data_IF_082291125982
#
_entry.id   IF_082291125982
#
_cell.length_a   1.000
_cell.length_b   1.000
_cell.length_c   1.000
_cell.angle_alpha   90.00
_cell.angle_beta   90.00
_cell.angle_gamma   90.00
#
_symmetry.space_group_name_H-M   'P 1'
#
loop_
_entity.id
_entity.type
_entity.pdbx_description
1 polymer ?
2 non-polymer ?
3 water ?
#
# COMPACT_ATOMS: atom_id res chain seq x y z
N UNK A 21 4.76 5.30 -15.74
CA UNK A 21 3.58 4.54 -15.22
C UNK A 21 3.91 3.05 -15.18
N UNK A 22 2.97 2.25 -14.66
CA UNK A 22 3.14 0.80 -14.55
C UNK A 22 4.54 0.38 -14.02
N UNK A 23 5.17 -0.59 -14.67
CA UNK A 23 6.49 -1.12 -14.21
C UNK A 23 7.54 -0.05 -13.96
N UNK A 24 7.59 0.98 -14.80
CA UNK A 24 8.55 2.07 -14.63
C UNK A 24 8.25 2.79 -13.30
N UNK A 25 6.99 3.11 -13.06
CA UNK A 25 6.58 3.79 -11.84
C UNK A 25 6.89 2.91 -10.63
N UNK A 26 6.57 1.63 -10.73
CA UNK A 26 6.81 0.72 -9.60
C UNK A 26 8.29 0.66 -9.22
N UNK A 27 9.17 0.64 -10.20
CA UNK A 27 10.61 0.58 -9.89
C UNK A 27 11.11 1.93 -9.39
N UNK A 28 10.63 3.02 -9.97
CA UNK A 28 11.03 4.35 -9.54
C UNK A 28 10.59 4.61 -8.10
N UNK A 29 9.35 4.26 -7.78
CA UNK A 29 8.88 4.45 -6.44
C UNK A 29 9.62 3.53 -5.47
N UNK A 30 9.84 2.28 -5.82
CA UNK A 30 10.62 1.39 -4.95
C UNK A 30 12.01 1.97 -4.67
N UNK A 31 12.64 2.54 -5.69
CA UNK A 31 13.96 3.13 -5.53
C UNK A 31 13.92 4.24 -4.48
N UNK A 32 12.94 5.12 -4.61
CA UNK A 32 12.78 6.22 -3.65
C UNK A 32 12.53 5.69 -2.24
N UNK A 33 11.65 4.69 -2.11
CA UNK A 33 11.33 4.15 -0.79
C UNK A 33 12.57 3.57 -0.10
N UNK A 34 13.39 2.87 -0.87
CA UNK A 34 14.64 2.34 -0.35
C UNK A 34 15.60 3.48 0.02
N UNK A 35 15.72 4.43 -0.88
CA UNK A 35 16.62 5.58 -0.68
C UNK A 35 16.31 6.42 0.55
N UNK A 36 15.04 6.63 0.85
CA UNK A 36 14.67 7.45 2.01
C UNK A 36 14.51 6.62 3.29
N UNK A 37 14.64 5.30 3.21
CA UNK A 37 14.53 4.43 4.37
C UNK A 37 13.10 4.09 4.79
N UNK A 38 12.15 4.23 3.87
CA UNK A 38 10.75 3.92 4.14
C UNK A 38 10.49 2.41 4.02
N UNK A 39 11.38 1.67 3.36
CA UNK A 39 11.28 0.20 3.32
C UNK A 39 12.67 -0.34 3.63
N UNK A 40 12.76 -1.30 4.57
CA UNK A 40 14.04 -1.93 4.92
C UNK A 40 14.00 -3.38 4.53
N UNK A 41 15.15 -3.93 4.14
CA UNK A 41 15.29 -5.35 3.83
C UNK A 41 16.47 -5.93 4.60
N UNK A 42 16.23 -7.06 5.25
CA UNK A 42 17.25 -7.78 6.01
C UNK A 42 16.95 -9.27 5.92
N UNK A 43 17.03 -9.87 4.72
CA UNK A 43 16.70 -11.29 4.60
C UNK A 43 17.63 -12.25 5.37
N UNK A 44 18.89 -11.86 5.58
CA UNK A 44 19.84 -12.70 6.31
C UNK A 44 19.81 -12.52 7.83
N UNK A 45 19.04 -11.53 8.29
CA UNK A 45 18.93 -11.21 9.72
C UNK A 45 17.49 -10.74 9.93
N UNK A 46 16.57 -11.68 9.94
CA UNK A 46 15.14 -11.37 9.95
C UNK A 46 14.69 -10.41 11.04
N UNK A 47 13.74 -9.52 10.66
CA UNK A 47 13.08 -8.63 11.60
C UNK A 47 12.05 -9.46 12.32
N UNK A 48 11.63 -9.02 13.49
CA UNK A 48 10.50 -9.63 14.19
C UNK A 48 9.44 -8.54 14.25
N UNK A 49 8.31 -8.75 13.58
CA UNK A 49 7.21 -7.80 13.60
C UNK A 49 6.49 -7.79 14.97
N UNK A 50 5.62 -6.81 15.17
CA UNK A 50 4.93 -6.71 16.45
C UNK A 50 4.07 -7.94 16.76
N UNK A 51 3.69 -8.70 15.74
CA UNK A 51 2.88 -9.91 15.93
C UNK A 51 3.76 -11.06 16.42
N UNK A 52 5.06 -10.90 16.23
CA UNK A 52 6.05 -11.93 16.58
C UNK A 52 6.52 -12.64 15.33
N UNK A 53 5.92 -12.35 14.19
CA UNK A 53 6.31 -13.01 12.96
C UNK A 53 7.63 -12.50 12.44
N UNK A 54 8.48 -13.42 11.97
CA UNK A 54 9.77 -13.07 11.39
C UNK A 54 9.53 -12.63 9.95
N UNK A 55 10.26 -11.62 9.50
CA UNK A 55 10.11 -11.09 8.16
C UNK A 55 11.41 -10.53 7.64
N UNK A 56 11.63 -10.66 6.34
CA UNK A 56 12.83 -10.06 5.74
C UNK A 56 12.61 -8.59 5.37
N UNK A 57 11.39 -8.12 5.57
CA UNK A 57 11.02 -6.77 5.14
C UNK A 57 10.17 -6.00 6.15
N UNK A 58 10.34 -4.69 6.16
CA UNK A 58 9.45 -3.82 6.92
C UNK A 58 9.25 -2.54 6.14
N UNK A 59 8.00 -2.11 6.08
CA UNK A 59 7.64 -0.87 5.38
C UNK A 59 7.01 0.10 6.36
N UNK A 60 7.57 1.31 6.43
CA UNK A 60 6.96 2.37 7.25
C UNK A 60 6.89 3.64 6.41
N UNK A 61 5.76 3.81 5.72
CA UNK A 61 5.59 4.98 4.88
C UNK A 61 5.34 6.26 5.64
N UNK A 62 5.28 6.20 6.98
CA UNK A 62 5.17 7.44 7.74
C UNK A 62 6.42 8.29 7.49
N UNK A 63 7.52 7.64 7.13
CA UNK A 63 8.78 8.37 6.89
C UNK A 63 8.71 9.26 5.65
N UNK A 64 7.79 8.95 4.73
CA UNK A 64 7.65 9.79 3.54
C UNK A 64 7.21 11.21 3.90
N UNK A 65 6.61 11.38 5.07
CA UNK A 65 6.17 12.70 5.51
C UNK A 65 7.31 13.71 5.57
N UNK A 66 8.53 13.23 5.83
CA UNK A 66 9.71 14.10 5.99
C UNK A 66 10.38 14.52 4.66
N UNK A 67 9.89 13.99 3.55
CA UNK A 67 10.48 14.17 2.22
C UNK A 67 9.48 14.88 1.30
N UNK A 68 9.56 16.22 1.25
CA UNK A 68 8.54 16.97 0.48
C UNK A 68 8.39 16.61 -0.99
N UNK A 69 9.50 16.29 -1.66
CA UNK A 69 9.39 15.99 -3.08
C UNK A 69 8.96 14.56 -3.29
N UNK A 70 9.57 13.63 -2.56
CA UNK A 70 9.20 12.22 -2.70
C UNK A 70 7.73 12.00 -2.37
N UNK A 71 7.24 12.63 -1.30
CA UNK A 71 5.86 12.44 -0.90
C UNK A 71 4.92 13.00 -1.97
N UNK A 72 5.33 14.09 -2.65
CA UNK A 72 4.52 14.68 -3.74
C UNK A 72 4.48 13.76 -4.97
N UNK A 73 5.60 13.10 -5.23
CA UNK A 73 5.71 12.15 -6.35
C UNK A 73 4.78 11.00 -6.04
N UNK A 74 4.73 10.58 -4.78
CA UNK A 74 3.83 9.52 -4.36
C UNK A 74 2.37 9.97 -4.49
N UNK A 75 2.06 11.17 -4.01
CA UNK A 75 0.68 11.63 -4.07
C UNK A 75 0.24 11.78 -5.52
N UNK A 76 1.13 12.25 -6.38
CA UNK A 76 0.80 12.39 -7.81
C UNK A 76 0.54 11.03 -8.43
N UNK A 77 1.32 10.03 -8.01
CA UNK A 77 1.15 8.67 -8.48
C UNK A 77 -0.17 8.08 -8.04
N UNK A 78 -0.55 8.34 -6.78
CA UNK A 78 -1.83 7.82 -6.26
C UNK A 78 -2.98 8.48 -7.03
N UNK A 79 -2.86 9.77 -7.27
CA UNK A 79 -3.86 10.51 -8.05
C UNK A 79 -4.00 9.91 -9.44
N UNK A 80 -2.86 9.58 -10.06
CA UNK A 80 -2.88 8.99 -11.40
C UNK A 80 -3.56 7.62 -11.36
N UNK A 81 -3.27 6.80 -10.34
CA UNK A 81 -3.98 5.51 -10.21
C UNK A 81 -5.50 5.72 -10.10
N UNK A 82 -5.93 6.73 -9.36
CA UNK A 82 -7.37 7.01 -9.18
C UNK A 82 -8.00 7.46 -10.50
N UNK A 83 -7.32 8.34 -11.22
CA UNK A 83 -7.82 8.82 -12.51
C UNK A 83 -7.89 7.68 -13.53
N UNK A 84 -6.91 6.79 -13.47
CA UNK A 84 -6.83 5.67 -14.39
C UNK A 84 -7.88 4.61 -14.11
N UNK A 85 -8.08 4.31 -12.83
CA UNK A 85 -8.91 3.17 -12.46
C UNK A 85 -10.26 3.48 -11.79
N UNK A 86 -10.36 4.62 -11.10
CA UNK A 86 -11.57 5.00 -10.34
C UNK A 86 -11.99 6.44 -10.67
N UNK A 87 -12.17 6.74 -11.97
CA UNK A 87 -12.39 8.13 -12.38
C UNK A 87 -13.66 8.83 -11.89
N UNK A 88 -14.66 8.06 -11.46
CA UNK A 88 -15.93 8.64 -10.97
C UNK A 88 -15.91 8.97 -9.47
N UNK A 89 -14.73 8.84 -8.86
CA UNK A 89 -14.56 9.12 -7.43
C UNK A 89 -15.14 10.47 -7.00
N UNK A 90 -15.82 10.47 -5.86
CA UNK A 90 -16.38 11.66 -5.26
C UNK A 90 -15.74 12.03 -3.92
N UNK A 91 -15.23 11.04 -3.20
CA UNK A 91 -14.64 11.26 -1.86
C UNK A 91 -13.39 10.41 -1.69
N UNK A 92 -12.37 10.97 -1.04
CA UNK A 92 -11.15 10.24 -0.71
C UNK A 92 -11.18 9.87 0.78
N UNK A 93 -10.99 8.58 1.10
CA UNK A 93 -10.97 8.14 2.49
C UNK A 93 -9.57 7.66 2.88
N UNK A 94 -8.99 8.26 3.91
CA UNK A 94 -7.68 7.77 4.37
C UNK A 94 -7.81 6.87 5.59
N UNK A 95 -6.75 6.15 5.92
CA UNK A 95 -6.71 5.27 7.09
C UNK A 95 -5.36 5.45 7.74
N UNK A 99 -1.56 7.40 6.08
CA UNK A 99 -2.74 7.35 5.22
C UNK A 99 -3.53 8.64 5.19
N UNK A 100 -3.72 9.26 6.36
CA UNK A 100 -4.43 10.56 6.48
C UNK A 100 -3.65 11.62 5.72
N UNK A 101 -2.34 11.71 5.94
CA UNK A 101 -1.52 12.70 5.22
C UNK A 101 -1.59 12.48 3.71
N UNK A 102 -1.42 11.25 3.22
CA UNK A 102 -1.49 11.06 1.77
C UNK A 102 -2.89 11.26 1.23
N UNK A 103 -3.90 10.88 1.99
CA UNK A 103 -5.27 11.15 1.54
C UNK A 103 -5.44 12.66 1.44
N UNK A 104 -4.84 13.41 2.37
CA UNK A 104 -4.90 14.86 2.32
C UNK A 104 -4.25 15.42 1.05
N UNK A 105 -3.06 14.93 0.74
CA UNK A 105 -2.36 15.37 -0.46
C UNK A 105 -3.11 15.02 -1.75
N UNK A 106 -3.66 13.81 -1.82
CA UNK A 106 -4.43 13.38 -2.99
C UNK A 106 -5.72 14.18 -3.12
N UNK A 107 -6.48 14.30 -2.03
CA UNK A 107 -7.76 15.02 -2.10
C UNK A 107 -7.56 16.49 -2.48
N UNK A 108 -6.46 17.11 -2.05
CA UNK A 108 -6.19 18.48 -2.47
C UNK A 108 -5.90 18.56 -3.98
N UNK A 109 -5.09 17.66 -4.50
CA UNK A 109 -4.78 17.66 -5.93
C UNK A 109 -6.03 17.47 -6.78
N UNK A 110 -6.98 16.68 -6.28
CA UNK A 110 -8.20 16.41 -7.00
C UNK A 110 -9.41 17.29 -6.63
N UNK A 111 -9.23 18.20 -5.67
CA UNK A 111 -10.31 19.07 -5.19
C UNK A 111 -11.56 18.29 -4.74
N UNK A 112 -11.30 17.22 -3.99
CA UNK A 112 -12.35 16.36 -3.51
C UNK A 112 -12.47 16.36 -1.99
N UNK A 113 -13.69 16.20 -1.50
CA UNK A 113 -13.89 16.00 -0.07
C UNK A 113 -13.09 14.80 0.42
N UNK A 114 -12.62 14.87 1.66
CA UNK A 114 -11.92 13.78 2.28
C UNK A 114 -12.60 13.37 3.59
N UNK A 115 -12.37 12.12 3.97
CA UNK A 115 -12.79 11.59 5.28
C UNK A 115 -11.70 10.62 5.70
N UNK A 116 -11.73 10.19 6.95
CA UNK A 116 -10.82 9.15 7.35
C UNK A 116 -11.50 8.21 8.29
N UNK A 117 -10.98 7.00 8.28
CA UNK A 117 -11.52 5.93 9.04
C UNK A 117 -10.51 5.50 10.09
N UNK A 118 -10.94 5.52 11.33
CA UNK A 118 -10.11 5.05 12.42
C UNK A 118 -9.89 3.55 12.25
N UNK A 128 -14.65 1.77 14.36
CA UNK A 128 -14.40 2.12 12.98
C UNK A 128 -15.14 3.38 12.54
N UNK A 129 -15.14 4.38 13.41
CA UNK A 129 -15.83 5.63 13.17
C UNK A 129 -15.21 6.39 12.01
N UNK A 130 -16.07 6.97 11.20
CA UNK A 130 -15.65 7.76 10.04
C UNK A 130 -15.68 9.22 10.43
N UNK A 131 -14.56 9.91 10.26
CA UNK A 131 -14.47 11.34 10.60
C UNK A 131 -14.53 12.09 9.29
N UNK A 132 -15.40 13.09 9.22
CA UNK A 132 -15.63 13.78 7.95
C UNK A 132 -16.83 13.10 7.30
N UNK A 133 -17.46 13.78 6.37
CA UNK A 133 -18.66 13.25 5.72
C UNK A 133 -18.42 12.05 4.80
N UNK A 134 -19.28 11.04 4.92
CA UNK A 134 -19.23 9.86 4.07
C UNK A 134 -20.69 9.50 4.00
N UNK A 135 -21.39 9.99 2.98
CA UNK A 135 -22.83 9.79 2.88
C UNK A 135 -23.27 8.66 1.95
N UNK A 136 -24.52 8.28 2.12
CA UNK A 136 -25.11 7.22 1.35
C UNK A 136 -24.89 7.47 -0.13
N UNK A 137 -24.38 6.45 -0.82
CA UNK A 137 -24.19 6.51 -2.26
C UNK A 137 -22.98 7.21 -2.81
N UNK A 138 -22.24 7.92 -1.96
CA UNK A 138 -21.07 8.61 -2.43
C UNK A 138 -20.03 7.58 -2.84
N UNK A 139 -19.33 7.88 -3.93
CA UNK A 139 -18.32 7.01 -4.50
C UNK A 139 -16.99 7.34 -3.83
N UNK A 140 -16.46 6.35 -3.11
CA UNK A 140 -15.27 6.56 -2.34
C UNK A 140 -14.09 5.72 -2.80
N UNK A 141 -12.91 6.32 -2.77
CA UNK A 141 -11.68 5.56 -2.93
C UNK A 141 -10.91 5.62 -1.65
N UNK A 142 -10.41 4.48 -1.20
CA UNK A 142 -9.59 4.37 -0.01
C UNK A 142 -8.13 4.55 -0.38
N UNK A 143 -7.44 5.38 0.39
CA UNK A 143 -6.00 5.55 0.24
C UNK A 143 -5.36 4.87 1.46
N UNK A 144 -4.54 3.85 1.20
CA UNK A 144 -3.84 3.07 2.22
C UNK A 144 -2.35 3.20 2.03
N UNK A 145 -1.62 3.21 3.12
CA UNK A 145 -0.19 3.26 3.00
C UNK A 145 0.33 1.91 2.49
N UNK A 146 -0.14 0.83 3.09
CA UNK A 146 0.38 -0.50 2.80
C UNK A 146 -0.70 -1.54 2.81
N UNK A 147 -0.63 -2.48 1.87
CA UNK A 147 -1.50 -3.67 1.88
C UNK A 147 -0.59 -4.80 2.33
N UNK A 148 -0.93 -5.39 3.48
CA UNK A 148 -0.14 -6.48 4.07
C UNK A 148 -1.00 -7.75 4.08
N UNK A 149 -1.59 -8.06 5.23
CA UNK A 149 -2.41 -9.27 5.36
C UNK A 149 -3.83 -9.13 4.82
N UNK A 150 -4.27 -7.89 4.56
CA UNK A 150 -5.60 -7.62 4.03
C UNK A 150 -6.59 -7.19 5.10
N UNK A 151 -6.31 -7.58 6.35
CA UNK A 151 -7.20 -7.26 7.47
C UNK A 151 -7.53 -5.79 7.63
N UNK A 152 -6.51 -4.94 7.68
CA UNK A 152 -6.74 -3.51 7.87
C UNK A 152 -7.42 -2.85 6.66
N UNK A 153 -7.17 -3.39 5.47
CA UNK A 153 -7.82 -2.88 4.26
C UNK A 153 -9.31 -3.19 4.27
N UNK A 154 -9.64 -4.44 4.59
CA UNK A 154 -11.01 -4.88 4.68
C UNK A 154 -11.73 -4.10 5.79
N UNK A 155 -11.09 -3.90 6.94
CA UNK A 155 -11.73 -3.16 8.01
C UNK A 155 -12.19 -1.77 7.55
N UNK A 156 -11.35 -1.08 6.78
CA UNK A 156 -11.66 0.25 6.28
C UNK A 156 -12.79 0.22 5.23
N UNK A 157 -12.71 -0.71 4.28
CA UNK A 157 -13.75 -0.85 3.28
C UNK A 157 -15.09 -1.16 3.93
N UNK A 158 -15.08 -2.07 4.89
CA UNK A 158 -16.32 -2.45 5.54
C UNK A 158 -16.97 -1.26 6.26
N UNK A 159 -16.17 -0.41 6.89
CA UNK A 159 -16.76 0.73 7.59
C UNK A 159 -17.48 1.64 6.60
N UNK A 160 -16.85 1.87 5.46
CA UNK A 160 -17.44 2.74 4.45
C UNK A 160 -18.70 2.12 3.81
N UNK A 161 -18.67 0.82 3.56
CA UNK A 161 -19.83 0.14 3.01
C UNK A 161 -20.97 0.18 4.03
N UNK A 162 -20.63 0.00 5.31
CA UNK A 162 -21.63 0.03 6.36
C UNK A 162 -22.36 1.39 6.42
N UNK A 163 -21.62 2.45 6.10
CA UNK A 163 -22.12 3.82 6.10
C UNK A 163 -22.98 4.11 4.87
N UNK A 164 -23.03 3.18 3.94
CA UNK A 164 -23.85 3.33 2.74
C UNK A 164 -23.13 3.80 1.51
N UNK A 165 -21.82 3.96 1.64
CA UNK A 165 -21.01 4.44 0.52
C UNK A 165 -20.75 3.33 -0.48
N UNK A 166 -20.47 3.74 -1.71
CA UNK A 166 -20.05 2.83 -2.76
C UNK A 166 -18.53 2.93 -2.78
N UNK A 167 -17.85 1.88 -2.37
CA UNK A 167 -16.41 1.90 -2.40
C UNK A 167 -15.95 1.45 -3.79
N UNK A 168 -15.31 2.36 -4.54
CA UNK A 168 -14.83 2.05 -5.87
C UNK A 168 -13.64 1.08 -5.80
N UNK A 169 -12.80 1.30 -4.80
CA UNK A 169 -11.63 0.46 -4.56
C UNK A 169 -10.62 1.15 -3.68
N UNK A 170 -9.42 0.59 -3.70
CA UNK A 170 -8.32 1.07 -2.89
C UNK A 170 -7.08 1.36 -3.72
N UNK A 171 -6.40 2.45 -3.39
CA UNK A 171 -5.08 2.70 -3.94
C UNK A 171 -4.12 2.72 -2.76
N UNK A 172 -2.96 2.09 -2.92
CA UNK A 172 -1.95 2.10 -1.85
C UNK A 172 -0.57 2.43 -2.38
N UNK A 173 0.30 2.85 -1.47
CA UNK A 173 1.67 3.16 -1.85
C UNK A 173 2.43 1.86 -2.14
N UNK A 174 2.19 0.84 -1.31
CA UNK A 174 2.99 -0.40 -1.38
C UNK A 174 2.17 -1.60 -0.97
N UNK A 175 2.55 -2.76 -1.47
CA UNK A 175 1.91 -4.01 -1.13
C UNK A 175 2.99 -5.11 -1.06
N UNK A 176 2.85 -5.97 -0.05
CA UNK A 176 3.73 -7.11 0.11
C UNK A 176 3.35 -8.27 -0.83
N UNK A 177 2.23 -8.11 -1.54
CA UNK A 177 1.71 -9.12 -2.48
C UNK A 177 1.45 -10.47 -1.82
N UNK A 178 1.03 -10.47 -0.56
CA UNK A 178 0.73 -11.72 0.15
C UNK A 178 -0.59 -12.29 -0.33
N UNK A 179 -0.59 -13.60 -0.51
CA UNK A 179 -1.79 -14.32 -0.95
C UNK A 179 -2.95 -14.08 0.01
N UNK A 180 -2.68 -14.00 1.31
CA UNK A 180 -3.76 -13.78 2.29
C UNK A 180 -4.53 -12.51 1.98
N UNK A 181 -3.80 -11.43 1.70
CA UNK A 181 -4.44 -10.16 1.39
C UNK A 181 -5.18 -10.20 0.05
N UNK A 182 -4.56 -10.82 -0.94
CA UNK A 182 -5.14 -10.93 -2.26
C UNK A 182 -6.51 -11.62 -2.19
N UNK A 183 -6.58 -12.75 -1.48
CA UNK A 183 -7.82 -13.50 -1.33
C UNK A 183 -8.88 -12.74 -0.57
N UNK A 184 -8.51 -12.07 0.52
CA UNK A 184 -9.49 -11.29 1.29
C UNK A 184 -10.14 -10.21 0.41
N UNK A 185 -9.32 -9.47 -0.34
CA UNK A 185 -9.84 -8.40 -1.22
C UNK A 185 -10.68 -8.98 -2.36
N UNK A 186 -10.25 -10.10 -2.95
CA UNK A 186 -11.02 -10.74 -4.00
C UNK A 186 -12.38 -11.17 -3.46
N UNK A 187 -12.39 -11.80 -2.30
CA UNK A 187 -13.65 -12.32 -1.75
C UNK A 187 -14.64 -11.23 -1.38
N UNK A 188 -14.13 -10.05 -1.03
CA UNK A 188 -14.96 -8.90 -0.70
C UNK A 188 -15.27 -8.04 -1.94
N UNK A 189 -14.77 -8.45 -3.10
CA UNK A 189 -14.97 -7.71 -4.35
C UNK A 189 -14.47 -6.27 -4.23
N UNK A 190 -13.22 -6.13 -3.80
CA UNK A 190 -12.58 -4.81 -3.65
C UNK A 190 -11.40 -4.74 -4.61
N UNK A 191 -11.48 -3.85 -5.60
CA UNK A 191 -10.37 -3.60 -6.53
C UNK A 191 -9.25 -2.90 -5.80
N UNK A 192 -8.00 -3.31 -6.02
CA UNK A 192 -6.90 -2.71 -5.32
C UNK A 192 -5.70 -2.51 -6.25
N UNK A 193 -5.11 -1.33 -6.22
CA UNK A 193 -3.93 -1.03 -7.03
C UNK A 193 -2.88 -0.41 -6.11
N UNK A 194 -1.61 -0.75 -6.33
CA UNK A 194 -0.50 -0.20 -5.55
C UNK A 194 0.53 0.50 -6.46
N UNK A 195 1.13 1.59 -5.98
CA UNK A 195 2.14 2.32 -6.75
C UNK A 195 3.37 1.48 -6.98
N UNK A 196 3.73 0.71 -5.95
CA UNK A 196 4.85 -0.18 -6.05
C UNK A 196 4.51 -1.44 -5.27
N UNK A 197 5.29 -2.49 -5.49
CA UNK A 197 5.03 -3.77 -4.81
C UNK A 197 6.33 -4.50 -4.50
N UNK A 198 6.19 -5.59 -3.76
CA UNK A 198 7.29 -6.43 -3.31
C UNK A 198 8.17 -6.91 -4.46
N UNK A 199 7.55 -7.36 -5.53
CA UNK A 199 8.31 -7.83 -6.70
C UNK A 199 9.21 -6.74 -7.29
N UNK A 200 8.66 -5.54 -7.48
CA UNK A 200 9.45 -4.44 -8.04
C UNK A 200 10.56 -4.05 -7.09
N UNK A 201 10.25 -4.05 -5.80
CA UNK A 201 11.24 -3.63 -4.83
C UNK A 201 12.38 -4.66 -4.73
N UNK A 202 12.07 -5.97 -4.77
CA UNK A 202 13.10 -7.00 -4.79
C UNK A 202 14.01 -6.82 -6.02
N UNK A 203 13.41 -6.55 -7.16
CA UNK A 203 14.23 -6.39 -8.39
C UNK A 203 15.13 -5.17 -8.30
N UNK A 204 14.60 -4.06 -7.81
CA UNK A 204 15.41 -2.85 -7.69
C UNK A 204 16.52 -3.01 -6.68
N UNK A 205 16.22 -3.70 -5.58
CA UNK A 205 17.21 -3.93 -4.55
C UNK A 205 18.36 -4.75 -5.12
N UNK A 206 18.05 -5.70 -6.00
CA UNK A 206 19.12 -6.52 -6.61
C UNK A 206 19.93 -5.70 -7.60
N UNK A 207 19.25 -4.87 -8.39
CA UNK A 207 19.91 -3.99 -9.34
C UNK A 207 20.90 -3.06 -8.62
N UNK A 208 20.48 -2.56 -7.45
CA UNK A 208 21.28 -1.69 -6.61
C UNK A 208 22.40 -2.38 -5.85
N UNK A 209 22.37 -3.71 -5.83
CA UNK A 209 23.37 -4.46 -5.09
C UNK A 209 23.10 -4.55 -3.60
N UNK A 210 21.94 -4.07 -3.15
CA UNK A 210 21.54 -4.17 -1.75
C UNK A 210 21.41 -5.65 -1.38
N UNK A 211 20.80 -6.41 -2.29
CA UNK A 211 20.65 -7.86 -2.14
C UNK A 211 21.20 -8.55 -3.38
N UNK A 212 21.40 -9.86 -3.27
CA UNK A 212 21.86 -10.66 -4.38
C UNK A 212 20.88 -11.77 -4.70
N UNK A 213 21.32 -12.71 -5.52
CA UNK A 213 20.48 -13.82 -5.96
C UNK A 213 20.08 -14.76 -4.79
N UNK A 214 21.00 -15.00 -3.86
CA UNK A 214 20.69 -15.86 -2.70
C UNK A 214 19.57 -15.27 -1.83
N UNK A 215 19.63 -13.96 -1.60
CA UNK A 215 18.61 -13.29 -0.79
C UNK A 215 17.30 -13.17 -1.56
N UNK A 216 17.41 -13.06 -2.88
CA UNK A 216 16.21 -12.98 -3.70
C UNK A 216 15.40 -14.25 -3.50
N UNK A 217 16.08 -15.40 -3.44
CA UNK A 217 15.39 -16.66 -3.23
C UNK A 217 14.68 -16.66 -1.88
N UNK A 218 15.34 -16.15 -0.84
CA UNK A 218 14.70 -16.08 0.48
C UNK A 218 13.47 -15.17 0.45
N UNK A 219 13.60 -14.01 -0.21
CA UNK A 219 12.47 -13.07 -0.36
C UNK A 219 11.30 -13.71 -1.09
N UNK A 220 11.59 -14.48 -2.14
CA UNK A 220 10.54 -15.14 -2.90
C UNK A 220 9.80 -16.16 -2.04
N UNK A 221 10.54 -16.90 -1.23
CA UNK A 221 9.92 -17.91 -0.37
C UNK A 221 9.07 -17.32 0.76
N UNK A 222 9.50 -16.19 1.31
CA UNK A 222 8.73 -15.53 2.35
C UNK A 222 7.37 -15.10 1.83
N UNK A 223 7.33 -14.49 0.65
CA UNK A 223 6.08 -14.00 0.11
C UNK A 223 5.10 -15.13 -0.10
N UNK A 224 5.62 -16.26 -0.55
CA UNK A 224 4.77 -17.44 -0.78
C UNK A 224 4.22 -18.04 0.51
N UNK A 225 5.01 -18.04 1.57
CA UNK A 225 4.61 -18.61 2.84
C UNK A 225 5.22 -17.79 3.96
N UNK A 226 4.63 -16.63 4.26
CA UNK A 226 5.27 -15.73 5.23
C UNK A 226 5.35 -16.22 6.67
N UNK A 227 4.46 -17.11 7.06
CA UNK A 227 4.42 -17.62 8.41
C UNK A 227 5.25 -18.89 8.59
N UNK A 228 5.76 -19.44 7.48
CA UNK A 228 6.60 -20.64 7.47
C UNK A 228 8.06 -20.21 7.50
N UNK A 229 8.80 -20.57 8.54
CA UNK A 229 10.19 -20.09 8.64
C UNK A 229 11.22 -20.79 7.75
N UNK A 230 10.77 -21.64 6.83
CA UNK A 230 11.68 -22.25 5.87
C UNK A 230 12.37 -21.18 5.01
N UNK A 231 11.69 -20.05 4.76
CA UNK A 231 12.29 -18.99 3.93
C UNK A 231 13.61 -18.52 4.50
N UNK A 232 13.74 -18.57 5.82
CA UNK A 232 14.95 -18.08 6.46
C UNK A 232 16.21 -18.81 5.98
N UNK A 233 16.08 -20.10 5.69
CA UNK A 233 17.18 -20.91 5.22
C UNK A 233 17.04 -21.32 3.74
N UNK A 234 16.16 -20.64 3.01
CA UNK A 234 15.95 -20.91 1.59
C UNK A 234 17.23 -20.63 0.77
X LIG B 1 12.27 14.97 -0.71
X LIG C 1 -3.85 -4.80 4.80
X LIG D 1 -19.12 -0.95 -2.34
X LIG E 1 -14.92 4.70 -11.58
X LIG F 1 3.45 1.79 5.74
X LIG G 1 -10.25 11.29 15.12
X LIG H 1 13.21 19.63 1.89
#
# INVERSE_FOLDING_TARGET
MHHHHHHSSGVDLGTENLYFQSNAMKKEIASHLLEIGAVFLQPNDPFTWSSGMKSPIYCDNRLTLSYPKVRQTIAAGLEELIKEHFPTVEVIAGTATAGIAHAAWVSDRMDLPMCYVRSKAKGHGKGNQIEGKAEKGQKVVVVEDLISTGGSAITCVEALREAGCEVLGIVSIFTYELEAGKEKLEAANVASYSLSDYSALTEVAAEKGIIGQAETKKLQEWRKNPADEAWITA
CL CL
CL CL
CL CL
CL CL
CL CL
CL CL
CL CL
#
